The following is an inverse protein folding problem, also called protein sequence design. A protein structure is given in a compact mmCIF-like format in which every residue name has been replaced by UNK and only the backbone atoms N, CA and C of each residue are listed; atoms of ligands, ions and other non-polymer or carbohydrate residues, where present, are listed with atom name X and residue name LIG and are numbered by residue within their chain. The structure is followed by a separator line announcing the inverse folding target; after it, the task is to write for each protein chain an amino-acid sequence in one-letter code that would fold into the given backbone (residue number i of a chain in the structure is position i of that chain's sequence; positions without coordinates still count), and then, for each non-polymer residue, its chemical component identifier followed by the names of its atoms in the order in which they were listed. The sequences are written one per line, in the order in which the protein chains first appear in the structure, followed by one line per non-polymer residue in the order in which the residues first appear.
data_IF_497618950908
#
_entry.id   IF_497618950908
#
_cell.length_a   1.000
_cell.length_b   1.000
_cell.length_c   1.000
_cell.angle_alpha   90.00
_cell.angle_beta   90.00
_cell.angle_gamma   90.00
#
_symmetry.space_group_name_H-M   'P 1'
#
loop_
_entity.id
_entity.type
_entity.pdbx_description
1 polymer ?
#
# COMPACT_ATOMS: atom_id res chain seq x y z
N UNK A 1 15.16 6.16 -0.64
CA UNK A 1 14.19 4.73 -0.61
C UNK A 1 14.42 3.94 0.54
N UNK A 2 12.82 3.46 0.65
CA UNK A 2 13.14 2.42 2.01
C UNK A 2 13.65 0.95 1.50
N UNK A 3 13.93 0.79 0.26
CA UNK A 3 14.56 -0.39 0.12
C UNK A 3 14.20 -1.83 0.16
N UNK A 4 12.74 -1.64 0.01
CA UNK A 4 12.23 -3.09 -0.28
C UNK A 4 13.07 -3.95 -1.16
N UNK A 5 13.04 -4.86 -0.57
CA UNK A 5 14.12 -6.09 -1.49
C UNK A 5 12.85 -7.22 -2.63
N UNK A 6 11.67 -6.94 -2.41
CA UNK A 6 10.93 -7.59 -3.33
C UNK A 6 10.58 -6.46 -4.47
N UNK A 7 10.71 -4.72 -4.57
CA UNK A 7 9.99 -3.91 -5.20
C UNK A 7 11.44 -3.50 -6.22
N UNK A 8 11.27 -3.00 -7.60
CA UNK A 8 11.96 -2.47 -8.50
C UNK A 8 12.65 -1.79 -8.24
N UNK A 9 10.86 -0.51 -7.77
CA UNK A 9 11.61 0.46 -7.24
C UNK A 9 12.59 0.94 -5.93
N UNK A 10 12.47 -0.44 -5.52
CA UNK A 10 14.18 -0.39 -3.83
C UNK A 10 14.58 -0.56 -4.17
N UNK A 11 15.39 -0.20 -6.06
CA UNK A 11 16.83 -0.70 -6.07
C UNK A 11 16.85 0.80 -6.63
N UNK A 12 16.46 1.91 -6.65
CA UNK A 12 16.54 3.16 -7.12
C UNK A 12 17.06 3.87 -5.88
N UNK A 13 17.87 5.24 -6.27
CA UNK A 13 17.73 5.90 -5.97
C UNK A 13 17.05 7.09 -5.82
N UNK A 14 16.66 7.93 -4.49
CA UNK A 14 15.77 8.58 -5.12
C UNK A 14 16.32 10.32 -5.31
N UNK A 15 15.84 10.96 -6.67
CA UNK A 15 16.03 11.75 -7.65
C UNK A 15 15.64 12.97 -6.30
N UNK A 16 14.46 13.26 -5.99
CA UNK A 16 13.56 14.12 -5.77
C UNK A 16 12.36 13.90 -4.85
N UNK A 17 11.56 14.34 -4.17
CA UNK A 17 10.33 14.66 -4.07
C UNK A 17 9.84 15.45 -5.08
N UNK A 18 8.40 15.08 -5.34
CA UNK A 18 7.54 15.95 -6.48
C UNK A 18 6.80 16.63 -5.20
N UNK A 19 6.07 17.71 -6.04
CA UNK A 19 5.54 19.24 -5.40
C UNK A 19 3.86 18.55 -5.32
N UNK A 20 3.61 19.48 -4.84
CA UNK A 20 1.78 19.48 -4.83
C UNK A 20 1.27 19.41 -6.10
N UNK A 21 1.94 20.61 -7.07
CA UNK A 21 1.29 20.22 -7.94
C UNK A 21 1.32 19.60 -8.99
N UNK A 22 2.63 18.77 -9.12
CA UNK A 22 3.00 17.84 -10.36
C UNK A 22 2.30 16.73 -9.85
N UNK A 23 2.32 16.59 -8.53
CA UNK A 23 0.81 15.56 -8.03
C UNK A 23 0.08 15.44 -8.77
N UNK A 24 -1.23 16.86 -8.29
CA UNK A 24 -1.82 16.80 -8.74
C UNK A 24 -1.86 16.64 -10.44
N UNK A 25 -1.21 16.66 -10.85
CA UNK A 25 -1.15 16.75 -12.83
C UNK A 25 -1.04 15.63 -13.09
N UNK A 26 -0.29 14.72 -12.33
CA UNK A 26 -0.75 13.14 -13.23
C UNK A 26 -2.12 12.66 -12.85
N UNK A 27 -2.59 12.72 -11.66
CA UNK A 27 -4.40 12.53 -11.70
C UNK A 27 -4.96 13.55 -12.89
N UNK A 28 -4.73 14.92 -13.05
CA UNK A 28 -5.76 15.47 -13.85
C UNK A 28 -5.53 14.70 -15.51
N UNK A 29 -4.12 14.82 -15.97
CA UNK A 29 -4.04 14.46 -16.71
C UNK A 29 -4.78 13.32 -17.74
N UNK A 30 -4.40 11.85 -16.70
CA UNK A 30 -4.85 10.70 -16.79
C UNK A 30 -6.79 10.95 -16.59
N UNK A 31 -7.03 11.45 -16.22
CA UNK A 31 -8.30 11.91 -15.52
C UNK A 31 -9.17 12.70 -17.04
N UNK A 32 -8.44 13.56 -17.80
CA UNK A 32 -8.69 14.01 -18.82
C UNK A 32 -8.79 12.95 -20.01
N UNK A 33 -7.84 11.77 -20.21
CA UNK A 33 -7.52 10.79 -20.82
C UNK A 33 -8.81 10.02 -20.69
N UNK A 34 -9.15 9.73 -19.31
CA UNK A 34 -9.92 8.34 -18.83
C UNK A 34 -11.55 8.97 -19.09
N UNK A 35 -11.67 10.36 -19.74
CA UNK A 35 -13.01 11.38 -20.01
C UNK A 35 -12.86 10.93 -21.36
N UNK A 36 -11.80 11.23 -22.18
CA UNK A 36 -11.34 11.23 -23.63
C UNK A 36 -12.06 9.71 -24.41
N UNK A 37 -11.16 8.51 -23.79
CA UNK A 37 -10.87 7.83 -24.61
C UNK A 37 -12.39 6.57 -23.63
N UNK A 38 -12.80 6.91 -22.62
CA UNK A 38 -13.97 5.61 -22.13
C UNK A 38 -14.99 6.06 -21.48
N UNK A 39 -14.69 7.82 -21.50
CA UNK A 39 -16.41 8.25 -21.80
C UNK A 39 -16.62 8.88 -20.19
N UNK A 40 -16.11 8.78 -19.26
CA UNK A 40 -15.89 8.39 -17.79
C UNK A 40 -14.55 9.13 -17.25
N UNK A 41 -14.83 10.05 -15.85
CA UNK A 41 -14.07 10.07 -15.42
C UNK A 41 -12.93 8.71 -14.53
N UNK A 42 -11.65 8.99 -14.03
CA UNK A 42 -11.22 8.56 -12.90
C UNK A 42 -12.04 7.65 -11.78
N UNK A 43 -12.31 6.84 -11.49
CA UNK A 43 -13.35 6.36 -10.22
C UNK A 43 -12.56 6.31 -8.78
N UNK A 44 -11.56 5.69 -8.77
CA UNK A 44 -10.48 5.98 -7.16
C UNK A 44 -9.26 6.41 -7.81
N UNK A 45 -8.39 6.23 -7.04
CA UNK A 45 -7.09 7.04 -6.94
C UNK A 45 -6.04 5.99 -5.56
N UNK A 46 -5.52 5.62 -5.94
CA UNK A 46 -3.79 4.93 -4.78
C UNK A 46 -2.86 5.77 -5.41
N UNK A 47 -2.32 6.10 -4.17
CA UNK A 47 -1.00 6.28 -4.02
C UNK A 47 -0.32 5.50 -3.77
N UNK A 48 0.21 4.33 -4.40
CA UNK A 48 1.08 2.92 -4.81
C UNK A 48 1.58 3.06 -5.66
N UNK A 49 2.39 4.09 -6.16
CA UNK A 49 3.66 4.03 -7.06
C UNK A 49 4.45 3.93 -6.38
N UNK A 50 5.71 4.83 -6.93
CA UNK A 50 7.15 4.99 -6.62
C UNK A 50 7.32 5.82 -5.50
N UNK A 51 8.27 5.22 -4.45
CA UNK A 51 8.31 6.04 -3.24
C UNK A 51 7.14 5.59 -1.96
N UNK A 52 7.35 6.95 -0.58
CA UNK A 52 6.94 6.73 0.17
C UNK A 52 6.02 7.95 0.53
N UNK A 53 4.84 7.75 0.62
CA UNK A 53 3.38 9.19 0.38
C UNK A 53 4.40 9.60 1.52
N UNK A 54 4.39 9.19 2.94
CA UNK A 54 4.65 9.58 4.12
C UNK A 54 5.67 10.48 4.27
N UNK A 55 6.80 10.67 3.35
CA UNK A 55 8.15 10.80 3.45
C UNK A 55 7.66 12.40 2.58
N UNK A 56 7.14 12.45 1.97
CA UNK A 56 6.46 13.52 1.39
C UNK A 56 5.10 14.13 2.05
N UNK A 57 5.21 14.06 2.88
CA UNK A 57 3.83 14.43 3.47
C UNK A 57 3.08 15.51 2.89
N UNK A 58 3.76 16.51 3.54
CA UNK A 58 2.93 18.31 2.94
C UNK A 58 2.36 18.09 1.60
N UNK A 59 3.17 17.76 0.61
CA UNK A 59 3.17 17.63 -0.98
C UNK A 59 1.85 17.05 -0.78
N UNK A 60 2.11 15.70 -0.26
CA UNK A 60 0.50 14.55 -1.04
C UNK A 60 -0.71 15.13 -0.37
N UNK A 61 -0.50 15.50 0.87
CA UNK A 61 -1.74 16.25 1.55
C UNK A 61 -2.81 17.27 0.80
N UNK A 62 -1.56 18.21 0.57
CA UNK A 62 -2.23 19.78 -0.16
C UNK A 62 -2.58 19.11 -2.04
N UNK A 63 -2.16 18.20 -2.86
CA UNK A 63 -2.44 17.69 -3.72
C UNK A 63 -4.03 16.72 -3.80
N UNK A 64 -3.87 15.96 -2.18
CA UNK A 64 -5.16 15.13 -2.10
C UNK A 64 -5.96 16.59 -1.66
N UNK A 65 -5.96 17.71 -1.36
CA UNK A 65 -6.76 19.31 -0.91
C UNK A 65 -7.27 19.28 -2.52
N UNK A 66 -6.03 19.45 -3.04
CA UNK A 66 -6.59 20.25 -4.80
C UNK A 66 -7.38 18.94 -5.41
N UNK A 67 -7.32 17.51 -5.47
CA UNK A 67 -8.41 16.94 -5.65
C UNK A 67 -9.47 16.81 -5.36
N UNK A 68 -9.67 16.66 -4.36
CA UNK A 68 -10.54 16.91 -3.59
C UNK A 68 -11.82 18.10 -3.36
N UNK A 69 -11.00 19.23 -3.57
CA UNK A 69 -11.77 20.85 -3.92
C UNK A 69 -12.71 20.62 -5.11
N UNK A 70 -13.81 21.17 -4.64
CA UNK A 70 -15.07 21.37 -6.24
C UNK A 70 -14.22 21.89 -6.84
N UNK A 71 -13.47 23.09 -6.80
CA UNK A 71 -12.21 23.66 -8.16
C UNK A 71 -11.20 22.84 -8.54
N UNK A 72 -11.19 21.61 -7.89
CA UNK A 72 -10.18 20.92 -8.51
C UNK A 72 -11.18 19.79 -9.42
N UNK A 73 -10.80 18.74 -8.77
CA UNK A 73 -11.93 17.46 -10.02
C UNK A 73 -13.01 16.94 -8.74
N UNK A 74 -13.58 17.88 -7.46
CA UNK A 74 -14.32 17.21 -6.77
C UNK A 74 -14.81 15.90 -6.33
N UNK A 75 -13.46 14.99 -6.46
CA UNK A 75 -13.76 13.73 -5.65
C UNK A 75 -13.97 13.66 -4.22
N UNK A 76 -14.43 12.59 -4.27
CA UNK A 76 -14.79 12.25 -2.77
C UNK A 76 -13.47 11.62 -1.84
N UNK A 77 -12.96 11.52 -1.13
CA UNK A 77 -11.54 11.31 0.11
C UNK A 77 -11.71 10.07 -0.11
N UNK A 78 -12.81 9.08 0.27
CA UNK A 78 -13.33 8.24 0.38
C UNK A 78 -12.73 7.17 -0.83
N UNK A 79 -12.54 7.89 -1.89
CA UNK A 79 -12.06 7.37 -3.32
C UNK A 79 -10.34 7.17 -3.14
N UNK A 80 -10.23 7.86 -2.24
CA UNK A 80 -8.44 8.27 -2.53
C UNK A 80 -7.96 6.61 -1.42
N UNK A 81 -6.58 6.28 -1.78
CA UNK A 81 -6.10 5.80 -0.89
C UNK A 81 -4.59 5.98 -1.30
N UNK A 82 -3.97 6.12 0.36
CA UNK A 82 -2.69 6.55 0.67
C UNK A 82 -2.08 5.27 0.80
N UNK A 83 -1.21 4.37 0.28
CA UNK A 83 -0.33 3.24 1.02
C UNK A 83 1.09 3.88 1.96
N UNK A 84 1.32 3.59 2.47
CA UNK A 84 2.86 3.56 3.39
C UNK A 84 3.21 2.01 3.72
N UNK A 85 4.33 2.22 3.66
CA UNK A 85 5.47 1.20 4.01
C UNK A 85 5.00 1.26 6.19
N UNK A 86 4.69 1.80 6.86
CA UNK A 86 4.61 2.24 8.05
C UNK A 86 5.34 3.15 8.98
N UNK A 87 5.26 4.21 8.27
CA UNK A 87 6.31 5.20 9.02
C UNK A 87 5.15 5.81 10.27
N UNK A 88 5.17 4.76 11.72
CA UNK A 88 4.79 5.33 12.45
C UNK A 88 4.60 6.78 13.27
N UNK A 89 5.17 7.47 13.39
CA UNK A 89 4.90 9.18 13.47
C UNK A 89 3.72 9.40 12.91
N UNK A 90 4.43 9.54 11.58
CA UNK A 90 3.50 9.92 10.05
C UNK A 90 2.07 9.42 10.28
N UNK A 91 1.83 8.04 10.39
CA UNK A 91 0.51 7.30 10.86
C UNK A 91 -0.26 8.22 11.80
N UNK A 92 0.21 8.34 12.88
CA UNK A 92 -0.19 8.57 14.14
C UNK A 92 -0.51 10.40 13.81
N UNK A 93 0.21 11.32 13.09
CA UNK A 93 -0.03 12.41 12.60
C UNK A 93 -1.34 12.51 11.71
N UNK A 94 -1.04 11.60 11.00
CA UNK A 94 -2.52 11.64 9.78
C UNK A 94 -3.86 11.34 10.95
N UNK A 95 -4.05 10.44 11.96
CA UNK A 95 -4.88 10.50 13.01
C UNK A 95 -5.39 11.78 13.84
N UNK A 96 -4.39 12.82 13.84
CA UNK A 96 -4.22 14.28 14.40
C UNK A 96 -4.60 15.05 13.32
N UNK A 97 -4.49 14.94 12.03
CA UNK A 97 -4.73 15.86 11.28
C UNK A 97 -6.07 15.71 10.75
N UNK A 98 -6.94 14.34 10.98
CA UNK A 98 -8.67 13.81 11.18
C UNK A 98 -8.44 13.46 9.46
N UNK A 99 -7.47 12.73 8.33
CA UNK A 99 -7.63 12.68 7.11
C UNK A 99 -8.85 11.71 7.12
N UNK A 100 -9.12 12.03 5.82
CA UNK A 100 -10.98 11.28 5.63
C UNK A 100 -10.28 10.35 4.43
N UNK A 101 -9.54 10.21 3.71
CA UNK A 101 -9.35 9.35 2.61
C UNK A 101 -8.56 8.20 3.24
N UNK A 102 -8.85 6.93 2.82
CA UNK A 102 -8.30 5.25 3.34
C UNK A 102 -6.90 5.12 3.38
N UNK A 103 -6.88 4.69 4.39
CA UNK A 103 -5.03 4.15 4.68
C UNK A 103 -4.88 2.68 4.60
N UNK A 104 -4.00 2.50 3.71
CA UNK A 104 -3.56 1.56 3.47
C UNK A 104 -1.97 1.06 3.88
N UNK A 105 -1.57 -0.14 4.43
CA UNK A 105 -0.32 -0.25 5.11
C UNK A 105 0.34 -1.55 4.40
N UNK A 106 1.53 -0.96 3.77
CA UNK A 106 2.14 -2.45 3.47
C UNK A 106 2.54 -3.08 4.53
N UNK A 107 2.40 -3.83 4.95
CA UNK A 107 2.78 -4.85 6.02
C UNK A 107 3.09 -6.47 5.27
N UNK A 108 3.10 -7.18 4.46
CA UNK A 108 3.84 -8.54 4.14
C UNK A 108 4.18 -8.73 4.57
N UNK A 109 4.31 -8.92 6.17
CA UNK A 109 4.27 -10.06 7.04
C UNK A 109 4.24 -9.45 8.44
N UNK A 110 3.25 -10.33 9.14
CA UNK A 110 2.92 -9.85 10.85
C UNK A 110 4.31 -10.92 11.89
N UNK A 111 5.28 -11.00 11.25
CA UNK A 111 6.41 -11.29 11.92
C UNK A 111 7.89 -10.56 11.50
N UNK A 112 8.22 -10.21 12.66
CA UNK A 112 9.50 -9.17 12.50
C UNK A 112 10.71 -9.17 11.89
N UNK A 113 11.23 -10.54 12.41
CA UNK A 113 12.03 -11.79 11.49
C UNK A 113 12.32 -11.89 10.17
N UNK A 114 10.91 -11.73 9.44
CA UNK A 114 10.67 -12.22 8.24
C UNK A 114 10.44 -10.97 7.55
N UNK A 115 9.96 -9.75 8.01
CA UNK A 115 9.69 -8.48 8.04
C UNK A 115 10.87 -7.43 7.43
N UNK A 116 12.19 -7.83 8.47
CA UNK A 116 13.59 -7.26 8.32
C UNK A 116 13.85 -7.73 7.27
N UNK A 117 13.44 -9.03 6.70
CA UNK A 117 14.34 -9.78 5.52
C UNK A 117 13.83 -8.85 4.11
N UNK A 118 12.29 -8.90 4.57
CA UNK A 118 11.62 -8.08 3.06
C UNK A 118 11.30 -6.24 3.19
N UNK A 119 11.41 -5.54 4.61
CA UNK A 119 11.23 -4.38 4.30
C UNK A 119 12.43 -4.14 5.18
N UNK A 120 13.53 -3.47 5.27
CA UNK A 120 14.28 -3.44 5.91
C UNK A 120 14.15 -1.58 6.84
N UNK A 121 12.66 -0.94 6.79
CA UNK A 121 12.24 -0.41 7.71
C UNK A 121 11.82 -0.60 9.02
N UNK A 122 11.69 -2.23 8.85
CA UNK A 122 10.86 -2.76 10.05
C UNK A 122 12.40 -2.75 11.30
N UNK A 123 13.52 -2.57 11.04
CA UNK A 123 14.56 -2.52 11.29
C UNK A 123 14.26 -1.35 12.33
N UNK A 124 13.51 -0.19 12.35
CA UNK A 124 13.65 0.97 12.61
C UNK A 124 12.29 0.96 13.41
N UNK A 125 10.99 0.79 13.00
CA UNK A 125 9.85 0.15 13.54
C UNK A 125 9.55 -1.17 12.92
N UNK A 126 9.23 -1.37 14.20
CA UNK A 126 9.08 -2.59 14.39
C UNK A 126 7.23 -3.13 14.26
N UNK A 127 6.90 -3.94 14.14
CA UNK A 127 5.50 -4.61 13.96
C UNK A 127 4.91 -3.91 15.40
N UNK A 128 4.97 -4.12 16.39
CA UNK A 128 4.94 -3.62 17.80
C UNK A 128 4.68 -1.95 17.75
N UNK A 129 5.24 -1.00 17.41
CA UNK A 129 5.07 0.50 17.07
C UNK A 129 4.40 0.64 15.61
N UNK A 130 4.60 -0.29 15.10
CA UNK A 130 3.55 0.27 13.61
C UNK A 130 1.95 -0.57 14.24
N UNK A 131 1.92 -1.45 15.15
CA UNK A 131 0.48 -2.04 15.50
C UNK A 131 -0.23 -0.95 15.96
N UNK A 132 0.34 -0.44 16.98
CA UNK A 132 0.60 0.63 18.14
C UNK A 132 -0.02 2.03 17.08
N UNK A 133 0.34 2.77 16.05
CA UNK A 133 0.41 3.67 15.54
C UNK A 133 -0.75 3.52 14.46
N UNK A 134 -1.57 2.32 14.06
CA UNK A 134 -2.46 2.05 13.29
C UNK A 134 -3.45 2.27 14.85
N UNK A 135 -3.53 1.39 15.93
CA UNK A 135 -4.92 1.88 16.78
C UNK A 135 -4.61 3.35 16.77
N UNK A 136 -4.06 4.15 17.19
CA UNK A 136 -3.99 5.46 17.82
C UNK A 136 -4.63 5.81 16.30
N UNK A 137 -4.46 5.66 14.97
CA UNK A 137 -4.78 6.07 13.80
C UNK A 137 -6.92 5.81 14.05
N UNK A 138 -7.07 4.26 14.39
CA UNK A 138 -8.49 4.35 14.34
C UNK A 138 -9.04 4.83 15.29
N UNK A 139 -8.54 5.59 16.79
CA UNK A 139 -9.21 5.80 17.78
C UNK A 139 -9.09 7.13 17.59
N UNK A 140 -8.20 8.04 16.36
CA UNK A 140 -8.48 9.11 16.36
C UNK A 140 -9.68 9.54 15.30
N UNK A 141 -9.55 8.59 13.90
CA UNK A 141 -10.40 8.81 12.58
C UNK A 141 -11.72 7.68 12.89
N UNK A 142 -11.94 6.88 13.28
CA UNK A 142 -12.66 5.78 13.31
C UNK A 142 -12.87 5.37 11.97
N UNK A 143 -11.67 5.15 11.25
CA UNK A 143 -11.51 4.98 9.96
C UNK A 143 -10.56 3.44 9.90
N UNK A 144 -11.44 2.33 8.84
CA UNK A 144 -10.58 1.15 9.20
C UNK A 144 -9.80 0.93 8.15
N UNK A 145 -8.18 0.33 8.15
CA UNK A 145 -6.91 0.53 7.62
C UNK A 145 -7.36 -0.86 6.58
N UNK A 146 -6.48 -0.94 5.63
CA UNK A 146 -6.46 -1.65 4.95
C UNK A 146 -5.01 -2.44 4.89
N UNK A 147 -4.52 -4.05 5.13
CA UNK A 147 -2.89 -4.05 4.95
C UNK A 147 -3.06 -4.95 3.87
N UNK A 148 -2.41 -4.36 2.87
CA UNK A 148 -1.81 -5.04 1.69
C UNK A 148 -0.76 -6.23 2.19
N UNK A 149 -0.41 -7.42 1.63
CA UNK A 149 0.14 -8.56 1.92
C UNK A 149 0.46 -9.02 0.62
N UNK A 150 1.63 -9.25 -0.09
CA UNK A 150 2.20 -10.17 -0.77
C UNK A 150 2.35 -11.33 -0.24
N UNK A 151 1.82 -12.02 -1.05
CA UNK A 151 2.35 -13.99 -0.70
C UNK A 151 3.73 -14.32 -1.25
N UNK A 152 4.72 -14.46 -0.82
CA UNK A 152 5.71 -15.39 -0.84
C UNK A 152 6.57 -16.71 -0.88
N UNK A 153 6.21 -17.04 -1.56
CA UNK A 153 6.44 -18.70 -1.84
C UNK A 153 7.39 -19.08 -1.02
N UNK A 154 7.32 -20.16 0.31
CA UNK A 154 8.38 -20.37 1.58
C UNK A 154 8.43 -19.60 2.45
N UNK A 155 8.07 -17.85 2.02
CA UNK A 155 8.63 -16.97 3.09
C UNK A 155 7.42 -17.08 3.72
N UNK A 156 6.51 -15.96 3.50
CA UNK A 156 5.59 -15.81 4.89
C UNK A 156 4.08 -16.47 4.35
N UNK A 157 3.72 -17.14 3.71
CA UNK A 157 2.67 -18.09 3.21
C UNK A 157 2.25 -19.58 3.76
N UNK A 158 3.12 -19.50 4.78
CA UNK A 158 2.51 -20.64 6.10
C UNK A 158 1.09 -20.45 6.20
N UNK A 159 0.36 -21.45 7.17
CA UNK A 159 -0.51 -21.23 8.29
C UNK A 159 0.04 -20.69 9.35
N UNK A 160 1.41 -20.37 9.79
CA UNK A 160 1.35 -20.05 10.92
C UNK A 160 1.53 -18.26 10.17
N UNK A 161 2.22 -18.25 9.31
CA UNK A 161 2.38 -16.70 9.11
C UNK A 161 0.75 -16.23 9.00
N UNK A 162 -0.61 -16.83 8.84
CA UNK A 162 -1.63 -16.17 8.83
C UNK A 162 -2.03 -16.21 10.07
N UNK A 163 -1.45 -17.13 10.93
CA UNK A 163 -2.21 -16.98 12.44
C UNK A 163 -1.05 -15.94 12.92
N UNK A 164 -0.13 -15.55 12.75
CA UNK A 164 0.29 -14.33 13.08
C UNK A 164 -0.16 -12.99 12.78
N UNK A 165 -0.92 -13.22 11.73
CA UNK A 165 -1.72 -11.72 10.97
C UNK A 165 -2.98 -11.57 11.69
N UNK A 166 -3.85 -12.84 11.74
CA UNK A 166 -4.78 -12.62 12.67
C UNK A 166 -4.50 -12.24 14.24
N UNK A 167 -3.34 -12.32 14.49
CA UNK A 167 -3.13 -11.70 16.08
C UNK A 167 -3.28 -10.04 15.96
N UNK A 168 -2.10 -9.86 14.30
CA UNK A 168 -1.73 -8.45 14.40
C UNK A 168 -3.11 -7.66 14.18
N UNK A 169 -3.78 -7.92 13.35
CA UNK A 169 -5.21 -7.61 13.10
C UNK A 169 -5.90 -7.00 14.25
N UNK A 170 -5.49 -7.51 15.70
CA UNK A 170 -6.46 -7.27 16.42
C UNK A 170 -6.11 -5.73 17.27
N UNK A 171 -5.68 -4.98 16.23
CA UNK A 171 -5.32 -3.21 16.86
C UNK A 171 -6.48 -2.62 16.14
N UNK A 172 -7.38 -3.39 15.51
CA UNK A 172 -8.62 -2.42 15.16
C UNK A 172 -9.30 -2.72 13.63
N UNK A 173 -10.59 -2.57 13.70
CA UNK A 173 -10.68 -2.49 12.26
C UNK A 173 -10.34 -3.11 10.83
N UNK A 174 -9.70 -3.88 9.84
CA UNK A 174 -9.16 -3.67 9.33
C UNK A 174 -9.69 -4.88 8.24
N UNK A 175 -9.29 -4.13 7.04
CA UNK A 175 -9.39 -5.77 5.70
C UNK A 175 -8.23 -5.97 5.14
N UNK A 176 -7.82 -7.04 4.55
CA UNK A 176 -6.41 -7.56 4.38
C UNK A 176 -6.59 -7.71 2.49
N UNK A 177 -5.87 -6.79 1.62
CA UNK A 177 -5.76 -7.05 -0.20
C UNK A 177 -4.06 -8.18 0.00
N UNK A 178 -4.70 -9.65 -0.01
CA UNK A 178 -3.79 -10.39 -0.16
C UNK A 178 -3.13 -9.84 -2.01
N UNK A 179 -2.16 -10.05 -2.03
CA UNK A 179 -1.62 -9.83 -3.29
C UNK A 179 -0.57 -10.59 -3.90
N UNK A 180 -0.95 -11.66 -5.22
CA UNK A 180 0.52 -11.90 -6.05
C UNK A 180 1.60 -11.56 -6.05
N UNK A 181 2.48 -12.36 -5.76
CA UNK A 181 3.55 -11.46 -6.07
C UNK A 181 4.17 -11.50 -7.82
N UNK A 182 4.27 -10.25 -8.23
CA UNK A 182 4.46 -10.11 -9.54
C UNK A 182 6.28 -10.39 -9.83
N UNK A 183 7.02 -11.24 -10.55
CA UNK A 183 8.36 -11.41 -10.56
C UNK A 183 9.15 -10.04 -11.33
N UNK A 184 9.73 -9.81 -9.83
CA UNK A 184 10.77 -8.71 -10.52
C UNK A 184 12.24 -9.70 -11.34
N UNK A 185 12.76 -9.38 -12.10
CA UNK A 185 13.80 -9.80 -12.76
C UNK A 185 15.26 -9.68 -12.26
N UNK A 186 16.17 -10.47 -11.60
CA UNK A 186 16.89 -10.57 -10.37
C UNK A 186 16.64 -10.58 -9.20
N UNK A 187 15.47 -10.50 -8.90
CA UNK A 187 14.94 -10.99 -7.39
C UNK A 187 14.69 -12.30 -7.31
N UNK A 188 15.03 -12.94 -5.99
CA UNK A 188 15.04 -14.43 -5.49
C UNK A 188 13.55 -14.74 -5.21
N UNK A 189 12.43 -13.83 -5.00
CA UNK A 189 11.21 -14.40 -4.71
C UNK A 189 10.34 -14.92 -5.89
N UNK A 190 9.67 -15.67 -5.20
CA UNK A 190 8.52 -16.28 -6.45
C UNK A 190 7.09 -16.24 -5.73
N UNK A 191 6.40 -16.45 -6.60
CA UNK A 191 4.98 -16.06 -6.40
C UNK A 191 4.58 -17.87 -5.77
N UNK A 192 3.55 -17.36 -4.23
CA UNK A 192 3.12 -18.77 -3.85
C UNK A 192 2.30 -19.64 -4.59
N UNK A 193 1.80 -20.87 -4.77
CA UNK A 193 0.74 -21.93 -5.72
C UNK A 193 -0.82 -21.30 -5.28
N UNK A 194 -1.32 -21.36 -6.35
CA UNK A 194 -2.95 -20.92 -6.21
C UNK A 194 -3.75 -21.67 -4.78
N UNK A 195 -3.03 -23.11 -4.59
CA UNK A 195 -3.25 -23.82 -3.37
C UNK A 195 -2.88 -23.02 -2.24
N UNK A 196 -1.76 -22.99 -1.84
CA UNK A 196 -1.79 -21.82 -0.43
C UNK A 196 -2.22 -20.81 -0.50
N UNK A 197 -2.18 -20.32 -1.32
CA UNK A 197 -2.64 -19.30 -1.74
C UNK A 197 -4.50 -18.83 -0.91
N UNK A 198 -5.35 -19.91 -1.38
CA UNK A 198 -6.29 -20.57 -1.26
C UNK A 198 -6.76 -21.00 0.68
N UNK A 199 -5.61 -21.85 0.84
CA UNK A 199 -6.02 -21.85 2.30
C UNK A 199 -5.73 -20.76 3.57
N UNK A 200 -4.68 -19.81 2.86
CA UNK A 200 -4.19 -18.74 3.42
C UNK A 200 -5.34 -18.17 4.12
N UNK A 201 -6.53 -17.90 2.22
CA UNK A 201 -7.41 -16.81 2.27
C UNK A 201 -8.94 -17.60 3.43
N UNK A 202 -8.76 -18.62 3.11
CA UNK A 202 -9.61 -19.42 3.99
C UNK A 202 -9.80 -19.29 5.35
N UNK A 203 -8.27 -19.56 5.70
CA UNK A 203 -7.92 -19.41 7.46
C UNK A 203 -8.20 -17.98 7.73
N UNK A 204 -8.17 -16.62 6.95
CA UNK A 204 -8.53 -15.30 7.77
C UNK A 204 -9.94 -15.16 7.82
N UNK A 205 -10.56 -15.86 6.65
CA UNK A 205 -12.06 -15.87 6.58
C UNK A 205 -12.86 -16.56 7.13
N UNK A 206 -12.08 -17.72 7.87
CA UNK A 206 -12.85 -18.83 8.76
C UNK A 206 -12.69 -17.97 10.51
N UNK A 207 -11.95 -16.63 10.65
CA UNK A 207 -11.69 -15.64 11.73
C UNK A 207 -12.57 -14.34 11.35
N UNK A 208 -13.60 -14.36 10.68
CA UNK A 208 -14.18 -13.26 10.32
C UNK A 208 -13.69 -11.87 9.88
N UNK A 209 -12.08 -12.00 9.13
CA UNK A 209 -11.19 -10.77 8.54
C UNK A 209 -12.03 -10.99 7.18
N UNK A 210 -12.12 -9.58 6.92
CA UNK A 210 -12.23 -9.39 4.82
C UNK A 210 -11.19 -9.44 4.82
N UNK A 211 -10.53 -10.14 4.13
CA UNK A 211 -9.91 -10.72 3.12
C UNK A 211 -10.48 -10.54 1.41
N UNK A 212 -9.41 -10.03 0.56
CA UNK A 212 -9.76 -9.96 -0.63
C UNK A 212 -8.59 -10.15 -1.94
N UNK A 213 -8.30 -11.24 -2.76
CA UNK A 213 -7.17 -11.60 -3.46
C UNK A 213 -6.92 -10.27 -4.03
N UNK A 214 -6.49 -9.31 -4.75
CA UNK A 214 -6.24 -8.93 -5.59
C UNK A 214 -5.53 -9.44 -6.75
N UNK A 215 -5.98 -9.23 -7.96
CA UNK A 215 -5.36 -9.35 -9.13
C UNK A 215 -4.53 -8.39 -9.76
N UNK A 216 -3.12 -8.92 -9.85
CA UNK A 216 -2.41 -7.75 -10.83
C UNK A 216 -2.63 -7.54 -12.20
N UNK A 217 -3.03 -5.82 -12.29
CA UNK A 217 -2.60 -5.47 -13.96
C UNK A 217 -1.89 -4.86 -14.36
N UNK A 218 -1.72 -5.24 -15.67
CA UNK A 218 -0.44 -4.39 -16.29
C UNK A 218 0.97 -5.34 -16.30
N UNK A 219 0.66 -6.03 -16.05
CA UNK A 219 1.80 -7.56 -15.94
C UNK A 219 2.26 -7.61 -17.56
N UNK A 220 1.88 -7.71 -18.23
CA UNK A 220 2.47 -7.28 -19.63
C UNK A 220 3.13 -6.04 -19.97
N UNK A 221 3.08 -4.97 -19.28
CA UNK A 221 3.73 -3.72 -19.52
C UNK A 221 4.48 -3.11 -18.51
N UNK A 222 4.69 -4.54 -17.58
CA UNK A 222 6.02 -4.02 -16.10
C UNK A 222 5.49 -2.76 -15.42
N UNK A 223 3.97 -3.04 -15.40
CA UNK A 223 3.28 -1.69 -14.73
C UNK A 223 2.72 -2.53 -13.57
N UNK A 224 2.73 -3.35 -13.30
CA UNK A 224 2.16 -4.22 -11.71
C UNK A 224 3.19 -4.06 -10.74
N UNK A 225 2.63 -4.00 -9.44
CA UNK A 225 2.63 -3.77 -8.17
C UNK A 225 4.58 -4.65 -8.61
N UNK A 226 5.48 -3.26 -8.00
CA UNK A 226 6.88 -3.99 -7.79
C UNK A 226 7.70 -3.96 -9.01
N UNK A 227 7.15 -3.29 -9.82
CA UNK A 227 7.83 -3.41 -11.57
C UNK A 227 8.06 -2.55 -11.62
N UNK A 228 7.89 -1.22 -10.81
CA UNK A 228 7.80 0.21 -11.93
C UNK A 228 8.85 0.57 -11.52
N UNK A 229 9.66 0.84 -12.79
CA UNK A 229 11.16 1.44 -12.86
C UNK A 229 11.28 2.30 -13.83
N UNK A 230 11.99 3.59 -13.45
CA UNK A 230 12.40 4.39 -14.56
C UNK A 230 13.33 3.42 -16.01
N UNK A 231 12.96 3.05 -16.90
CA UNK A 231 13.58 2.48 -18.04
C UNK A 231 14.19 3.42 -19.07
N UNK A 232 13.98 5.10 -18.69
CA UNK A 232 15.07 5.88 -19.44
C UNK A 232 16.32 5.89 -19.26
N UNK A 233 16.61 5.56 -20.59
CA UNK A 233 18.53 5.07 -21.27
C UNK A 233 19.16 6.67 -21.26
#
# INVERSE_FOLDING_TARGET
SLACEFCATGTLKLARNLNAAEIYDQVFILNEEAISNFGKPLSNIVFMGMGEPLLNYNSVLESISLITTEKGLGMSPKRITVSTAGIAKMIKKLGDDGVRFNLAISLHSASDSKRDIIMPINKKINLEELRESVRYFYDKTGSRVTYEYILFKDLNDSIEDAQKLVQFTKAGPCKINLIEYNTVEGLPYERSSNRVTEQFMKYLEERNILVTLRKSKGKDINAACGQLVNKLK
#
